data_IF_195024676144
#
_entry.id   IF_195024676144
#
_cell.length_a   1.000
_cell.length_b   1.000
_cell.length_c   1.000
_cell.angle_alpha   90.00
_cell.angle_beta   90.00
_cell.angle_gamma   90.00
#
_symmetry.space_group_name_H-M   'P 1'
#
loop_
_entity.id
_entity.type
_entity.pdbx_description
1 polymer ?
#
# COMPACT_ATOMS: atom_id res chain seq x y z
N UNK A 1 -58.57 -29.03 -22.61
CA UNK A 1 -57.16 -28.73 -22.72
C UNK A 1 -56.82 -27.71 -22.73
N UNK A 2 -56.66 -26.60 -21.69
CA UNK A 2 -55.71 -26.50 -20.79
C UNK A 2 -54.36 -25.77 -21.03
N UNK A 3 -53.58 -24.78 -20.68
CA UNK A 3 -52.81 -23.99 -20.56
C UNK A 3 -51.57 -24.71 -20.94
N UNK A 4 -50.34 -24.76 -21.41
CA UNK A 4 -48.89 -24.50 -21.27
C UNK A 4 -47.99 -22.95 -21.88
N UNK A 5 -47.48 -22.17 -21.14
CA UNK A 5 -46.71 -20.90 -21.28
C UNK A 5 -45.83 -21.04 -22.32
N UNK A 6 -45.25 -20.27 -23.35
CA UNK A 6 -43.71 -20.37 -23.18
C UNK A 6 -43.16 -19.63 -22.37
N UNK A 7 -42.12 -20.42 -21.86
CA UNK A 7 -40.79 -20.08 -20.79
C UNK A 7 -39.49 -20.67 -20.82
N UNK A 8 -38.69 -20.62 -21.41
CA UNK A 8 -37.27 -20.10 -21.03
C UNK A 8 -36.59 -19.20 -22.00
N UNK A 9 -36.31 -18.14 -21.63
CA UNK A 9 -35.46 -17.60 -22.18
C UNK A 9 -34.02 -18.27 -21.72
N UNK A 10 -33.13 -19.05 -22.35
CA UNK A 10 -31.55 -19.44 -22.30
C UNK A 10 -31.10 -18.07 -22.40
N UNK A 11 -30.71 -17.04 -21.29
CA UNK A 11 -29.56 -16.71 -21.27
C UNK A 11 -28.46 -17.34 -20.85
N UNK A 12 -27.67 -17.72 -21.61
CA UNK A 12 -25.91 -17.95 -21.72
C UNK A 12 -25.93 -16.62 -21.65
N UNK A 13 -25.74 -15.76 -20.33
CA UNK A 13 -24.65 -14.97 -20.07
C UNK A 13 -23.10 -15.02 -20.33
N UNK A 14 -22.84 -14.15 -21.00
CA UNK A 14 -21.34 -14.00 -21.23
C UNK A 14 -20.66 -14.42 -19.77
N UNK A 15 -20.18 -15.67 -19.69
CA UNK A 15 -19.22 -16.09 -19.30
C UNK A 15 -17.58 -15.08 -19.82
N UNK A 16 -17.74 -13.58 -19.05
CA UNK A 16 -16.46 -12.56 -18.75
C UNK A 16 -15.26 -13.48 -17.89
N UNK A 17 -14.74 -14.18 -18.75
CA UNK A 17 -13.16 -14.58 -17.85
C UNK A 17 -12.66 -13.09 -17.93
N UNK A 18 -12.45 -12.83 -17.08
CA UNK A 18 -11.90 -11.82 -16.14
C UNK A 18 -10.81 -12.23 -16.20
N UNK A 19 -10.01 -12.18 -16.93
CA UNK A 19 -8.60 -12.39 -16.90
C UNK A 19 -8.11 -10.73 -16.51
N UNK A 20 -7.96 -10.92 -15.17
CA UNK A 20 -7.09 -10.04 -14.06
C UNK A 20 -6.52 -9.50 -15.04
N UNK A 21 -6.40 -8.49 -15.62
CA UNK A 21 -5.78 -7.70 -16.73
C UNK A 21 -5.11 -6.38 -15.21
N UNK A 22 -3.66 -7.10 -14.78
CA UNK A 22 -3.02 -6.44 -13.75
C UNK A 22 -2.47 -5.22 -14.69
N UNK A 23 -3.37 -4.38 -13.99
CA UNK A 23 -2.82 -3.21 -14.97
C UNK A 23 -2.00 -2.67 -14.55
N UNK A 24 -1.09 -2.24 -15.88
CA UNK A 24 0.01 -1.07 -16.09
C UNK A 24 0.60 -0.39 -14.38
N UNK A 25 -0.55 0.00 -14.15
CA UNK A 25 -0.38 0.79 -12.31
C UNK A 25 -0.05 0.37 -11.50
N UNK A 26 -0.97 -1.21 -11.39
CA UNK A 26 -0.66 -2.01 -10.62
C UNK A 26 1.07 -2.66 -10.32
N UNK A 27 1.47 -2.37 -11.24
CA UNK A 27 3.13 -2.94 -11.25
C UNK A 27 3.92 -1.77 -11.04
N UNK A 28 3.54 -0.90 -11.33
CA UNK A 28 4.74 0.92 -10.99
C UNK A 28 4.02 0.94 -9.11
N UNK A 29 2.73 0.77 -8.58
CA UNK A 29 2.45 0.84 -7.33
C UNK A 29 3.41 0.18 -6.33
N UNK A 30 3.33 -1.34 -7.21
CA UNK A 30 4.23 -2.59 -5.80
C UNK A 30 5.49 -1.76 -6.02
N UNK A 31 6.34 -1.44 -7.17
CA UNK A 31 7.48 -1.07 -7.16
C UNK A 31 7.88 0.01 -5.95
N UNK A 32 6.73 1.38 -5.94
CA UNK A 32 6.67 2.11 -4.98
C UNK A 32 6.49 1.85 -3.91
N UNK A 33 5.48 0.67 -3.63
CA UNK A 33 5.66 0.11 -2.08
C UNK A 33 6.36 -0.49 -1.85
N UNK A 34 7.42 -1.40 -2.51
CA UNK A 34 8.97 -2.11 -2.49
C UNK A 34 9.96 -1.03 -2.23
N UNK A 35 9.95 0.03 -2.51
CA UNK A 35 11.15 0.94 -2.26
C UNK A 35 10.95 2.03 -1.19
N UNK A 36 9.38 2.03 -0.60
CA UNK A 36 8.90 2.65 0.11
C UNK A 36 9.19 1.95 1.47
N UNK A 37 8.87 0.20 1.94
CA UNK A 37 9.37 -0.57 2.57
C UNK A 37 10.71 -0.34 2.78
N UNK A 38 11.80 -0.61 1.95
CA UNK A 38 13.01 -0.52 1.85
C UNK A 38 13.72 0.83 2.17
N UNK A 39 13.55 1.70 2.04
CA UNK A 39 13.77 2.69 2.72
C UNK A 39 13.02 3.02 4.21
N UNK A 40 12.44 2.18 4.69
CA UNK A 40 11.39 2.68 6.14
C UNK A 40 12.90 1.15 6.41
N UNK A 41 12.95 -0.07 5.73
CA UNK A 41 13.61 -0.80 6.59
C UNK A 41 15.71 -0.22 6.43
N UNK A 42 15.97 0.51 5.38
CA UNK A 42 17.54 0.78 5.83
C UNK A 42 17.32 2.25 6.81
N UNK A 43 16.70 2.47 7.47
CA UNK A 43 16.19 3.78 8.14
C UNK A 43 16.08 5.32 7.45
N UNK A 44 15.93 5.42 6.45
CA UNK A 44 15.44 6.57 5.60
C UNK A 44 14.14 6.94 5.81
N UNK A 45 13.36 7.30 6.55
CA UNK A 45 12.11 7.88 6.81
C UNK A 45 11.84 8.94 6.27
N UNK A 46 12.42 9.69 5.37
CA UNK A 46 12.10 10.75 5.08
C UNK A 46 11.79 10.22 3.57
N UNK A 47 12.37 9.46 2.82
CA UNK A 47 12.29 9.04 1.75
C UNK A 47 11.09 8.07 1.84
N UNK A 48 10.78 7.29 2.87
CA UNK A 48 9.67 6.64 2.82
C UNK A 48 8.60 7.36 2.95
N UNK A 49 8.34 8.41 4.42
CA UNK A 49 7.53 8.75 4.28
C UNK A 49 6.81 9.58 2.40
N UNK A 50 7.76 10.53 2.19
CA UNK A 50 7.40 10.68 0.43
C UNK A 50 6.97 9.97 -0.43
N UNK A 51 7.71 8.61 -0.11
CA UNK A 51 7.38 7.60 -1.24
C UNK A 51 5.74 6.57 -1.07
N UNK A 52 5.22 6.84 0.77
CA UNK A 52 4.09 6.12 1.10
C UNK A 52 3.04 7.24 0.65
N UNK A 53 3.91 8.91 0.68
CA UNK A 53 2.41 9.92 0.34
C UNK A 53 2.24 9.75 -0.81
N UNK A 54 3.37 9.56 -1.73
CA UNK A 54 3.38 9.12 -3.24
C UNK A 54 1.83 8.41 -3.49
N UNK A 55 2.29 7.17 -2.84
CA UNK A 55 1.02 5.74 -3.13
C UNK A 55 -0.17 6.38 -2.30
N UNK A 56 -0.16 7.21 -0.85
CA UNK A 56 -1.87 7.70 -0.47
C UNK A 56 -2.07 8.38 -1.60
N UNK A 57 -1.57 9.12 -2.63
CA UNK A 57 -1.89 10.43 -3.22
C UNK A 57 -2.59 9.42 -4.67
N UNK A 58 -2.53 8.62 -5.04
CA UNK A 58 -2.58 7.20 -6.32
C UNK A 58 -3.79 6.78 -6.03
N UNK A 59 -3.24 6.20 -4.43
CA UNK A 59 -4.62 5.30 -3.57
C UNK A 59 -5.13 5.53 -2.40
N UNK A 60 -5.62 6.53 -1.95
CA UNK A 60 -6.39 6.82 -1.06
C UNK A 60 -6.84 6.00 0.07
N UNK A 61 -6.81 4.99 -0.47
CA UNK A 61 -7.74 3.73 0.17
C UNK A 61 -6.77 2.61 1.14
N UNK A 62 -5.55 3.01 0.05
CA UNK A 62 -4.20 1.78 0.85
C UNK A 62 -4.34 2.05 1.67
N UNK A 63 -4.33 1.00 3.16
CA UNK A 63 -4.18 1.05 4.60
C UNK A 63 -2.87 0.79 4.77
N UNK A 64 -2.24 -0.20 3.54
CA UNK A 64 -1.14 -0.18 3.70
C UNK A 64 0.19 0.48 3.86
N UNK A 65 -0.35 1.88 2.35
CA UNK A 65 0.86 2.97 2.29
C UNK A 65 0.24 3.79 3.50
N UNK A 66 -1.06 3.98 4.29
CA UNK A 66 -1.62 5.13 5.48
C UNK A 66 -0.73 4.42 6.32
N UNK A 67 -0.69 3.10 7.05
CA UNK A 67 0.55 3.01 8.12
C UNK A 67 1.69 2.86 8.23
N UNK A 68 2.29 3.06 6.70
CA UNK A 68 3.60 3.13 6.64
C UNK A 68 4.13 4.53 6.74
N UNK A 69 3.42 5.62 6.12
CA UNK A 69 3.44 7.16 6.51
C UNK A 69 2.75 7.28 7.69
N UNK A 70 1.75 6.68 8.47
CA UNK A 70 2.28 6.80 9.89
C UNK A 70 3.20 6.26 10.29
N UNK A 71 3.94 4.80 10.39
CA UNK A 71 5.17 4.89 11.44
C UNK A 71 6.42 5.60 10.85
N UNK A 72 6.88 6.08 9.58
CA UNK A 72 7.76 7.13 8.83
C UNK A 72 7.94 8.62 9.81
N UNK A 73 6.28 8.76 9.92
CA UNK A 73 6.03 9.77 10.42
C UNK A 73 6.60 10.25 11.97
N UNK A 74 6.14 8.91 12.60
CA UNK A 74 6.96 8.82 14.09
C UNK A 74 8.16 8.92 14.49
N UNK A 75 9.19 9.01 13.44
CA UNK A 75 10.30 8.99 13.09
C UNK A 75 11.32 10.56 12.46
N UNK A 76 10.06 11.21 12.33
CA UNK A 76 10.35 12.68 11.91
C UNK A 76 9.70 13.91 12.65
N UNK A 77 10.60 14.69 12.31
CA UNK A 77 10.55 15.68 13.27
C UNK A 77 9.13 16.30 13.19
N UNK A 78 8.33 17.26 13.40
CA UNK A 78 6.94 18.44 13.07
C UNK A 78 7.29 18.88 11.61
N UNK A 79 8.56 19.73 11.84
CA UNK A 79 9.26 20.30 10.42
C UNK A 79 9.75 19.25 9.85
N UNK A 80 9.21 18.26 9.63
CA UNK A 80 9.36 17.30 8.40
C UNK A 80 11.18 16.84 7.77
N UNK A 81 11.87 17.84 8.91
CA UNK A 81 13.51 17.89 8.23
C UNK A 81 14.35 17.11 8.37
N UNK A 82 13.79 16.75 9.90
CA UNK A 82 15.02 15.38 10.47
C UNK A 82 14.59 14.60 11.15
N UNK A 83 15.72 13.13 11.19
CA UNK A 83 14.73 12.05 11.86
C UNK A 83 14.90 12.36 13.70
N UNK A 84 14.15 12.04 14.56
CA UNK A 84 14.10 12.17 15.59
C UNK A 84 12.92 11.00 16.26
N UNK A 85 13.75 10.90 17.54
CA UNK A 85 13.42 9.69 18.29
C UNK A 85 14.72 8.34 18.42
N UNK A 86 15.35 8.57 17.12
CA UNK A 86 16.47 7.33 16.86
C UNK A 86 17.51 8.04 16.97
N UNK A 87 18.66 8.04 18.01
CA UNK A 87 20.43 8.04 17.66
C UNK A 87 20.74 7.14 16.72
N UNK A 88 22.07 7.79 15.94
CA UNK A 88 22.54 7.47 14.89
C UNK A 88 22.80 6.42 15.19
N UNK A 89 23.33 5.40 16.66
CA UNK A 89 23.44 4.19 16.40
C UNK A 89 22.58 3.52 16.62
N UNK A 90 21.15 3.77 17.11
CA UNK A 90 20.24 2.66 17.25
C UNK A 90 19.40 2.80 15.56
N UNK A 91 19.94 4.09 14.93
CA UNK A 91 19.13 3.83 13.13
C UNK A 91 20.40 3.09 12.17
N UNK A 92 21.52 2.95 12.68
CA UNK A 92 22.52 1.44 11.95
C UNK A 92 22.36 0.36 12.35
N UNK A 93 21.26 -0.01 13.90
CA UNK A 93 21.14 -1.02 14.27
C UNK A 93 19.65 -1.49 13.84
N UNK A 94 18.89 -0.22 13.40
CA UNK A 94 17.82 -0.41 12.44
C UNK A 94 17.28 -1.76 12.39
N UNK A 95 16.22 -2.36 11.52
CA UNK A 95 15.97 -3.94 10.67
C UNK A 95 14.85 -3.72 10.04
N UNK A 96 13.96 -2.30 10.31
CA UNK A 96 12.75 -2.23 9.98
C UNK A 96 11.90 -2.48 11.39
N UNK A 97 12.06 -2.90 12.07
CA UNK A 97 11.38 -3.98 12.92
C UNK A 97 10.98 -2.96 14.16
N UNK A 98 10.37 -1.97 14.71
CA UNK A 98 9.94 -1.40 15.53
C UNK A 98 9.36 -2.42 16.64
N UNK A 99 10.39 -2.52 17.34
CA UNK A 99 9.94 -2.93 18.89
C UNK A 99 9.11 -2.57 19.52
N UNK A 100 7.85 -2.17 19.69
CA UNK A 100 7.07 -1.85 20.29
C UNK A 100 7.23 -2.46 21.74
N UNK A 101 8.02 -2.37 22.85
CA UNK A 101 7.96 -2.17 24.12
C UNK A 101 6.66 -1.82 24.49
N UNK A 102 5.54 -2.86 25.21
CA UNK A 102 4.20 -2.85 25.63
C UNK A 102 4.33 -1.98 27.25
#
# INVERSE_FOLDING_TARGET
>A
DSHSTPRVTDVFGEGSEDADVVQESDVHLAEWYEKALDAYQTGEFLLARDLALGLLQARPEDGAAARLFERANRYISVDGSQVVGLSEAELQAWTGVAVMEK
#
